data_IF_928532680081
#
_entry.id   IF_928532680081
#
_cell.length_a   1.000
_cell.length_b   1.000
_cell.length_c   1.000
_cell.angle_alpha   90.00
_cell.angle_beta   90.00
_cell.angle_gamma   90.00
#
_symmetry.space_group_name_H-M   'P 1'
#
loop_
_entity.id
_entity.type
_entity.pdbx_description
1 polymer ?
#
# COMPACT_ATOMS: atom_id res chain seq x y z
N UNK A 1 -11.89 -1.23 8.87
CA UNK A 1 -10.40 -0.56 9.12
C UNK A 1 -10.09 -1.41 7.38
N UNK A 2 -9.64 -0.44 6.33
CA UNK A 2 -9.43 -0.94 5.04
C UNK A 2 -7.94 -2.14 5.29
N UNK A 3 -8.57 -3.13 4.56
CA UNK A 3 -7.34 -4.10 4.65
C UNK A 3 -6.62 -4.66 3.44
N UNK A 4 -6.43 -3.21 2.37
CA UNK A 4 -6.36 -3.13 1.11
C UNK A 4 -4.61 -3.96 0.56
N UNK A 5 -4.00 -3.66 1.77
CA UNK A 5 -2.06 -4.52 1.87
C UNK A 5 -2.51 -5.61 1.95
N UNK A 6 -3.78 -6.25 3.01
CA UNK A 6 -3.69 -7.70 3.55
C UNK A 6 -4.51 -8.03 2.69
N UNK A 7 -5.38 -7.71 1.57
CA UNK A 7 -6.34 -8.18 0.66
C UNK A 7 -5.31 -8.98 -0.75
N UNK A 8 -4.45 -7.44 -1.27
CA UNK A 8 -3.52 -7.84 -2.22
C UNK A 8 -2.56 -8.82 -1.95
N UNK A 9 -2.05 -8.59 -0.66
CA UNK A 9 -0.96 -9.74 -0.42
C UNK A 9 -1.62 -11.07 -0.33
N UNK A 10 -3.12 -11.19 -0.15
CA UNK A 10 -3.60 -12.93 -0.33
C UNK A 10 -3.86 -12.92 -1.77
N UNK A 11 -4.62 -11.86 -2.63
CA UNK A 11 -4.51 -11.95 -4.37
C UNK A 11 -3.07 -12.25 -4.72
N UNK A 12 -1.95 -11.76 -3.99
CA UNK A 12 -1.06 -12.20 -5.07
C UNK A 12 -0.63 -13.40 -4.57
N UNK A 13 -0.98 -14.18 -3.50
CA UNK A 13 -0.66 -15.64 -3.08
C UNK A 13 -1.35 -16.49 -3.36
N UNK A 14 -2.75 -16.34 -3.38
CA UNK A 14 -3.89 -17.10 -4.35
C UNK A 14 -3.30 -17.29 -5.83
N UNK A 15 -2.36 -18.20 -5.83
CA UNK A 15 -2.32 -18.97 -6.95
C UNK A 15 -1.92 -20.34 -6.87
N UNK A 16 -2.07 -20.96 -7.90
CA UNK A 16 -1.80 -22.58 -7.47
C UNK A 16 -0.39 -22.85 -6.82
N UNK A 17 0.58 -21.96 -6.78
CA UNK A 17 1.89 -22.47 -6.15
C UNK A 17 1.95 -21.76 -4.64
N UNK A 18 1.26 -20.93 -4.18
CA UNK A 18 0.86 -20.33 -3.36
C UNK A 18 2.36 -19.88 -3.07
N UNK A 19 2.81 -19.00 -4.76
CA UNK A 19 3.97 -18.07 -4.46
C UNK A 19 3.68 -16.98 -4.68
N UNK A 20 3.89 -15.37 -4.61
CA UNK A 20 3.58 -14.12 -4.92
C UNK A 20 4.19 -14.02 -6.93
N UNK A 21 3.11 -13.95 -7.39
CA UNK A 21 3.32 -14.02 -8.75
C UNK A 21 3.62 -12.24 -8.84
N UNK A 22 4.59 -12.11 -7.90
CA UNK A 22 5.71 -10.58 -8.35
C UNK A 22 6.79 -11.06 -7.96
N UNK A 23 7.82 -10.50 -8.87
CA UNK A 23 9.60 -10.86 -8.20
C UNK A 23 9.24 -9.80 -6.76
N UNK A 24 10.05 -9.70 -5.68
CA UNK A 24 10.54 -9.51 -4.74
C UNK A 24 10.26 -7.64 -4.69
N UNK A 25 10.97 -7.36 -5.29
CA UNK A 25 11.29 -5.82 -5.15
C UNK A 25 10.06 -4.91 -6.06
N UNK A 26 8.83 -5.63 -6.96
CA UNK A 26 7.50 -4.75 -7.34
C UNK A 26 6.93 -5.78 -5.80
N UNK A 27 7.04 -6.07 -5.71
CA UNK A 27 5.98 -6.83 -4.45
C UNK A 27 6.32 -5.58 -3.22
N UNK A 28 7.66 -5.79 -2.72
CA UNK A 28 7.66 -4.43 -1.60
C UNK A 28 7.39 -3.27 -1.78
N UNK A 29 7.32 -3.07 -3.17
CA UNK A 29 6.96 -1.68 -3.60
C UNK A 29 5.23 -1.21 -3.70
N UNK A 30 4.67 -2.61 -4.14
CA UNK A 30 2.90 -2.44 -4.07
C UNK A 30 2.65 -2.98 -2.80
N UNK A 31 3.07 -3.59 -2.76
CA UNK A 31 2.36 -3.10 -0.58
C UNK A 31 2.61 -2.14 0.39
N UNK A 32 3.81 -1.67 0.20
CA UNK A 32 4.34 0.08 0.83
C UNK A 32 3.14 0.74 0.16
N UNK A 33 2.55 0.79 -1.28
CA UNK A 33 1.84 1.76 -1.92
C UNK A 33 0.66 0.96 -0.90
N UNK A 34 0.00 0.02 -0.78
CA UNK A 34 -1.41 -0.34 -0.53
C UNK A 34 -1.37 0.17 1.54
N UNK A 35 -0.26 0.05 1.68
CA UNK A 35 -0.36 0.46 3.22
C UNK A 35 -0.58 2.16 3.51
N UNK A 36 -0.50 3.11 2.35
CA UNK A 36 -0.57 4.12 2.16
C UNK A 36 -1.64 4.43 1.49
N UNK A 37 -2.08 3.73 0.85
CA UNK A 37 -4.13 3.59 0.67
C UNK A 37 -4.87 3.15 2.01
N UNK A 38 -4.11 2.45 2.47
CA UNK A 38 -4.99 1.95 3.84
C UNK A 38 -4.85 3.01 4.99
N UNK A 39 -3.73 3.98 4.92
CA UNK A 39 -3.89 4.89 6.09
C UNK A 39 -4.89 6.12 5.09
N UNK A 40 -4.43 6.18 3.67
CA UNK A 40 -5.47 7.13 3.28
C UNK A 40 -7.13 7.21 3.61
N UNK A 41 -7.45 5.39 2.75
CA UNK A 41 -9.02 5.26 3.10
C UNK A 41 -8.92 5.24 4.79
N UNK A 42 -8.22 5.42 5.88
CA UNK A 42 -8.47 5.26 7.53
C UNK A 42 -8.58 7.13 7.47
N UNK A 43 -8.09 8.33 6.35
CA UNK A 43 -8.20 9.25 6.81
C UNK A 43 -7.07 9.54 7.77
N UNK A 44 -6.06 8.88 7.64
CA UNK A 44 -4.97 9.60 8.62
C UNK A 44 -3.82 10.05 7.98
N UNK A 45 -3.65 9.76 6.51
CA UNK A 45 -2.84 10.50 5.85
C UNK A 45 -4.11 11.52 4.65
N UNK A 46 -3.07 12.12 3.87
CA UNK A 46 -3.60 13.15 2.79
C UNK A 46 -2.35 13.41 2.01
N UNK A 47 -2.46 13.30 0.63
CA UNK A 47 -1.62 14.32 -0.24
C UNK A 47 -1.53 15.83 0.35
N UNK A 48 -0.44 16.45 0.47
CA UNK A 48 -0.65 17.66 0.59
C UNK A 48 -0.80 18.56 -0.58
N UNK A 49 -1.69 19.94 0.03
CA UNK A 49 -2.33 20.76 -1.20
C UNK A 49 -0.96 21.63 -1.22
N UNK A 50 -2.15 22.31 -2.25
CA UNK A 50 -0.87 23.54 -2.90
C UNK A 50 -1.43 24.61 -1.80
N UNK A 51 0.44 24.95 -1.49
CA UNK A 51 -0.06 26.25 -0.18
C UNK A 51 0.23 25.97 0.90
N UNK A 52 -0.25 24.72 1.26
CA UNK A 52 0.30 23.90 2.75
C UNK A 52 1.38 23.98 3.38
N UNK A 53 1.63 24.66 4.07
CA UNK A 53 3.20 24.84 4.61
C UNK A 53 3.66 23.11 5.32
N UNK A 54 4.69 22.85 4.24
CA UNK A 54 5.56 21.35 4.62
C UNK A 54 6.37 21.59 5.62
N UNK A 55 6.36 20.84 6.95
CA UNK A 55 7.55 21.18 8.00
C UNK A 55 8.49 20.84 6.94
N UNK A 56 9.90 21.33 7.20
CA UNK A 56 10.84 20.98 6.93
C UNK A 56 11.38 19.52 7.99
N UNK A 57 11.75 18.37 6.90
CA UNK A 57 11.79 16.98 8.42
C UNK A 57 13.64 17.28 7.93
#
# INVERSE_FOLDING_TARGET
>A
MAQIAEDLFLLLLDNAAAQPALDRHRREKVLSAAVLLDLAYACRIRPAMAGEPIEAG
#
